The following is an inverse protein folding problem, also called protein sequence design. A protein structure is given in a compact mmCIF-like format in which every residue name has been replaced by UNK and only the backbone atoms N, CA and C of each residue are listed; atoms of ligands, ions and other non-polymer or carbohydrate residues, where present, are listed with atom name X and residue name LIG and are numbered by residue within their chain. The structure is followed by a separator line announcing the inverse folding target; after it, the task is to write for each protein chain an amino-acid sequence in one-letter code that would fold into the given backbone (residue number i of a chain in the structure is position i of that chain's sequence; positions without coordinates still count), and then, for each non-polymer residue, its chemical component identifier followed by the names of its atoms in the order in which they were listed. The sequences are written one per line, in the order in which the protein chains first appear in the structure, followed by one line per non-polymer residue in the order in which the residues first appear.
data_IF_600079320149
#
_entry.id   IF_600079320149
#
_cell.length_a   1.000
_cell.length_b   1.000
_cell.length_c   1.000
_cell.angle_alpha   90.00
_cell.angle_beta   90.00
_cell.angle_gamma   90.00
#
_symmetry.space_group_name_H-M   'P 1'
#
loop_
_entity.id
_entity.type
_entity.pdbx_description
1 polymer ?
#
# COMPACT_ATOMS: atom_id res chain seq x y z
N UNK A 1 48.34 -23.37 -5.51
CA UNK A 1 47.82 -22.53 -6.71
C UNK A 1 48.72 -21.04 -6.49
N UNK A 2 49.16 -20.92 -7.94
CA UNK A 2 49.64 -19.30 -8.42
C UNK A 2 48.91 -18.23 -7.52
N UNK A 3 49.73 -17.67 -7.28
CA UNK A 3 49.32 -16.29 -6.18
C UNK A 3 47.94 -15.26 -7.25
N UNK A 4 48.64 -15.49 -8.54
CA UNK A 4 47.43 -15.21 -9.70
C UNK A 4 46.32 -15.43 -10.12
N UNK A 5 46.53 -17.01 -9.36
CA UNK A 5 44.90 -16.96 -9.60
C UNK A 5 44.09 -17.09 -8.72
N UNK A 6 44.52 -16.99 -7.29
CA UNK A 6 43.74 -16.41 -6.14
C UNK A 6 43.27 -15.45 -6.34
N UNK A 7 43.84 -14.29 -6.91
CA UNK A 7 43.20 -13.10 -7.17
C UNK A 7 42.50 -13.37 -7.85
N UNK A 8 42.73 -13.53 -9.56
CA UNK A 8 41.27 -13.53 -10.11
C UNK A 8 40.30 -13.80 -9.37
N UNK A 9 40.20 -15.44 -8.81
CA UNK A 9 39.10 -15.53 -8.01
C UNK A 9 38.12 -14.66 -7.23
N UNK A 10 39.24 -14.14 -6.17
CA UNK A 10 38.43 -13.63 -5.10
C UNK A 10 38.18 -12.23 -6.19
N UNK A 11 38.26 -11.36 -7.31
CA UNK A 11 37.78 -10.46 -8.10
C UNK A 11 36.48 -11.24 -8.85
N UNK A 12 36.62 -12.13 -9.53
CA UNK A 12 35.55 -12.73 -9.68
C UNK A 12 34.54 -13.00 -8.85
N UNK A 13 34.14 -13.66 -7.21
CA UNK A 13 33.81 -13.85 -6.13
C UNK A 13 33.31 -12.28 -5.59
N UNK A 14 34.04 -11.31 -6.19
CA UNK A 14 33.37 -9.92 -5.73
C UNK A 14 32.69 -9.36 -6.65
N UNK A 15 32.68 -9.77 -7.97
CA UNK A 15 31.78 -9.08 -8.84
C UNK A 15 30.28 -10.10 -9.17
N UNK A 16 30.62 -11.26 -8.59
CA UNK A 16 29.38 -12.27 -8.59
C UNK A 16 28.41 -11.52 -7.45
N UNK A 17 29.25 -11.33 -6.65
CA UNK A 17 28.46 -10.58 -5.43
C UNK A 17 27.68 -8.93 -5.45
N UNK A 18 28.56 -8.26 -6.30
CA UNK A 18 28.24 -6.72 -6.88
C UNK A 18 27.12 -7.03 -7.88
N UNK A 19 26.78 -7.87 -8.89
CA UNK A 19 25.72 -8.25 -9.58
C UNK A 19 24.56 -9.06 -8.88
N UNK A 20 24.77 -9.84 -7.93
CA UNK A 20 23.28 -10.42 -7.45
C UNK A 20 22.95 -9.49 -6.44
N UNK A 21 23.61 -8.30 -5.56
CA UNK A 21 22.86 -7.36 -4.53
C UNK A 21 22.76 -6.20 -5.49
N UNK A 22 23.07 -5.84 -6.97
CA UNK A 22 22.43 -4.75 -8.09
C UNK A 22 20.86 -5.42 -8.32
N UNK A 23 21.01 -6.74 -9.01
CA UNK A 23 19.64 -7.32 -9.69
C UNK A 23 18.89 -7.77 -8.71
N UNK A 24 19.22 -7.92 -7.28
CA UNK A 24 18.39 -8.59 -6.34
C UNK A 24 17.54 -7.19 -5.66
N UNK A 25 18.61 -6.18 -5.31
CA UNK A 25 18.16 -4.78 -4.74
C UNK A 25 17.12 -4.20 -5.85
N UNK A 26 17.60 -4.31 -7.31
CA UNK A 26 16.71 -3.52 -7.79
C UNK A 26 15.44 -4.06 -8.26
N UNK A 27 15.38 -5.39 -8.40
CA UNK A 27 13.75 -6.47 -8.08
C UNK A 27 12.90 -6.10 -7.08
N UNK A 28 13.80 -5.95 -5.66
CA UNK A 28 13.20 -5.68 -4.87
C UNK A 28 12.47 -4.61 -4.40
N UNK A 29 13.17 -3.48 -5.18
CA UNK A 29 12.77 -2.11 -5.11
C UNK A 29 11.54 -1.98 -6.20
N UNK A 30 11.51 -2.53 -7.72
CA UNK A 30 10.93 -2.85 -8.25
C UNK A 30 9.52 -3.45 -7.83
N UNK A 31 9.21 -4.64 -7.44
CA UNK A 31 8.06 -5.35 -6.79
C UNK A 31 7.60 -4.70 -5.54
N UNK A 32 8.73 -4.08 -4.60
CA UNK A 32 7.76 -3.06 -3.58
C UNK A 32 6.99 -2.06 -3.90
N UNK A 33 7.28 -1.46 -5.20
CA UNK A 33 6.98 -0.32 -5.44
C UNK A 33 5.43 -0.20 -6.58
N UNK A 34 5.19 -1.72 -7.29
CA UNK A 34 4.25 -1.94 -7.67
C UNK A 34 2.65 -2.67 -6.93
N UNK A 35 3.46 -2.84 -5.73
CA UNK A 35 2.13 -3.57 -5.22
C UNK A 35 2.02 -2.39 -4.00
N UNK A 36 2.64 -1.61 -3.68
CA UNK A 36 2.38 -0.76 -2.76
C UNK A 36 1.40 0.53 -3.46
N UNK A 37 1.59 0.65 -4.93
CA UNK A 37 0.90 1.57 -5.77
C UNK A 37 -0.35 0.95 -5.53
N UNK A 38 -0.66 -0.16 -6.46
CA UNK A 38 -1.95 -0.69 -6.43
C UNK A 38 -2.79 -1.28 -5.25
N UNK A 39 -2.06 -1.25 -4.07
CA UNK A 39 -2.97 -1.00 -2.32
C UNK A 39 -2.84 0.18 -2.39
N UNK A 40 -2.54 1.26 -2.29
CA UNK A 40 -2.47 2.46 -2.21
C UNK A 40 -3.46 2.94 -2.65
N UNK A 41 -3.99 3.02 -4.27
CA UNK A 41 -4.94 3.44 -4.55
C UNK A 41 -5.82 3.33 -4.61
N UNK A 42 -6.37 1.87 -4.52
CA UNK A 42 -7.79 1.20 -4.34
C UNK A 42 -8.33 1.73 -2.83
N UNK A 43 -6.94 1.02 -1.67
CA UNK A 43 -7.98 1.54 -0.31
C UNK A 43 -7.74 3.16 -0.27
N UNK A 44 -7.47 3.89 -0.90
CA UNK A 44 -7.50 5.35 -0.75
C UNK A 44 -8.14 6.09 -1.93
N UNK A 45 -8.83 5.34 -2.79
CA UNK A 45 -10.28 5.58 -3.38
C UNK A 45 -11.34 5.41 -2.62
N UNK A 46 -11.37 4.44 -1.66
CA UNK A 46 -12.61 3.94 -1.37
C UNK A 46 -12.59 4.66 0.06
N UNK A 47 -11.55 5.20 1.02
CA UNK A 47 -11.64 6.67 1.73
C UNK A 47 -12.22 7.51 1.06
N UNK A 48 -11.88 8.50 -0.16
CA UNK A 48 -12.26 9.23 -0.67
C UNK A 48 -13.50 8.95 -1.14
N UNK A 49 -14.01 7.79 -1.50
CA UNK A 49 -15.61 7.53 -1.98
C UNK A 49 -16.79 7.76 -0.53
N UNK A 50 -15.84 7.30 0.90
CA UNK A 50 -16.45 7.42 1.96
C UNK A 50 -16.65 8.95 2.30
N UNK A 51 -15.37 9.56 2.04
CA UNK A 51 -15.60 11.47 2.75
C UNK A 51 -16.84 11.98 1.42
N UNK A 52 -16.75 11.41 0.47
CA UNK A 52 -17.43 11.89 -0.72
C UNK A 52 -19.35 11.82 -0.27
N UNK A 53 -19.35 10.49 -0.27
CA UNK A 53 -20.62 9.79 0.44
C UNK A 53 -20.95 10.24 2.02
N UNK A 54 -20.14 10.77 2.82
CA UNK A 54 -20.46 11.50 3.87
C UNK A 54 -20.77 13.08 3.59
N UNK A 55 -20.10 13.65 2.60
CA UNK A 55 -20.41 15.03 1.69
C UNK A 55 -22.02 15.22 1.83
N UNK A 56 -22.04 14.04 0.53
CA UNK A 56 -23.25 14.55 -0.11
C UNK A 56 -24.43 13.66 0.85
N UNK A 57 -24.49 12.99 1.66
CA UNK A 57 -25.33 12.42 2.32
C UNK A 57 -26.25 13.86 3.75
N UNK A 58 -24.57 14.64 3.93
CA UNK A 58 -25.33 15.97 4.55
C UNK A 58 -25.72 16.87 3.27
N UNK A 59 -25.37 17.20 2.84
CA UNK A 59 -26.23 17.84 1.32
C UNK A 59 -27.75 17.51 1.35
N UNK A 60 -27.86 16.36 1.27
CA UNK A 60 -29.20 15.52 1.37
C UNK A 60 -30.17 15.96 2.32
N UNK A 61 -30.01 16.66 3.48
CA UNK A 61 -30.76 17.20 4.60
C UNK A 61 -31.09 18.76 4.70
N UNK A 62 -30.11 19.36 3.04
CA UNK A 62 -30.17 20.85 2.89
C UNK A 62 -31.91 21.19 2.95
N UNK A 63 -32.10 22.78 2.96
CA UNK A 63 -33.28 23.13 2.76
C UNK A 63 -33.71 23.65 1.04
N UNK A 64 -32.30 23.41 0.63
CA UNK A 64 -33.04 23.18 -1.07
C UNK A 64 -33.09 22.13 -1.32
N UNK A 65 -34.45 22.64 -2.37
CA UNK A 65 -34.85 20.68 -2.50
C UNK A 65 -34.04 20.43 -4.04
N UNK A 66 -33.39 21.12 -4.71
CA UNK A 66 -32.13 21.55 -5.80
C UNK A 66 -31.32 20.52 -5.36
N UNK A 67 -30.37 21.08 -4.27
CA UNK A 67 -29.49 21.08 -3.97
C UNK A 67 -29.40 19.22 -3.25
N UNK A 68 -30.62 18.71 -2.77
CA UNK A 68 -30.51 18.04 -2.06
C UNK A 68 -30.85 16.57 -2.99
N UNK A 69 -31.67 17.09 -4.28
CA UNK A 69 -31.84 15.86 -5.14
C UNK A 69 -30.68 16.00 -5.55
N UNK A 70 -29.59 16.66 -6.40
CA UNK A 70 -28.10 16.21 -6.97
C UNK A 70 -27.71 16.00 -6.07
N UNK A 71 -27.73 16.22 -4.89
CA UNK A 71 -26.54 15.35 -3.75
C UNK A 71 -27.06 13.85 -3.62
N UNK A 72 -28.64 13.54 -3.97
CA UNK A 72 -28.88 12.13 -4.02
C UNK A 72 -28.17 11.16 -5.10
N UNK A 73 -28.15 12.30 -5.90
CA UNK A 73 -27.54 11.38 -7.56
C UNK A 73 -26.41 10.93 -7.51
N UNK A 74 -25.45 12.12 -6.99
CA UNK A 74 -23.86 12.10 -6.59
C UNK A 74 -23.98 10.82 -5.49
N UNK A 75 -24.11 10.99 -4.71
CA UNK A 75 -24.55 9.51 -3.38
C UNK A 75 -24.21 8.50 -4.30
N UNK A 76 -25.44 7.60 -4.96
CA UNK A 76 -26.27 7.04 -5.71
C UNK A 76 -24.83 6.31 -6.63
N UNK A 77 -24.26 7.55 -7.36
CA UNK A 77 -23.06 7.52 -8.34
C UNK A 77 -21.99 7.04 -7.38
N UNK A 78 -21.62 7.79 -5.84
CA UNK A 78 -20.35 7.58 -5.61
C UNK A 78 -20.44 5.94 -5.16
N UNK A 79 -21.61 5.43 -4.57
CA UNK A 79 -21.50 4.29 -3.76
C UNK A 79 -21.58 3.34 -4.63
N UNK A 80 -22.05 3.66 -6.22
CA UNK A 80 -21.61 2.43 -7.36
C UNK A 80 -20.52 2.49 -7.51
N UNK A 81 -19.48 3.62 -7.50
CA UNK A 81 -17.78 3.18 -7.78
C UNK A 81 -17.32 2.64 -6.44
N UNK A 82 -18.39 2.64 -5.14
CA UNK A 82 -17.42 1.96 -3.87
C UNK A 82 -17.42 0.63 -4.18
N UNK A 83 -18.44 0.51 -4.87
CA UNK A 83 -19.54 -1.45 -4.74
C UNK A 83 -18.71 -1.56 -5.74
N UNK A 84 -18.05 -1.24 -6.87
CA UNK A 84 -16.87 -1.63 -7.87
C UNK A 84 -15.44 -1.55 -7.56
N UNK A 85 -15.20 -1.59 -6.21
CA UNK A 85 -13.88 -1.11 -5.53
C UNK A 85 -13.91 -1.46 -4.34
N UNK A 86 -14.35 -2.58 -4.37
CA UNK A 86 -13.50 -3.74 -2.95
C UNK A 86 -13.01 -4.47 -2.94
N UNK A 87 -12.42 -3.65 -1.53
CA UNK A 87 -10.49 -3.71 -1.32
C UNK A 87 -10.66 -4.92 -0.19
N UNK A 88 -11.32 -5.15 0.83
CA UNK A 88 -11.07 -5.71 2.32
C UNK A 88 -12.15 -6.62 2.38
N UNK A 89 -11.72 -7.46 3.00
CA UNK A 89 -12.82 -8.99 3.67
C UNK A 89 -13.63 -8.36 4.42
N UNK A 90 -14.84 -8.59 4.36
CA UNK A 90 -16.17 -7.83 5.32
C UNK A 90 -16.82 -6.41 4.40
N UNK A 91 -16.05 -5.71 3.26
CA UNK A 91 -16.60 -4.30 2.94
C UNK A 91 -17.65 -4.54 2.48
N UNK A 92 -17.95 -5.34 1.23
CA UNK A 92 -19.08 -6.31 0.46
C UNK A 92 -20.25 -6.24 1.42
N UNK A 93 -19.93 -6.50 2.61
CA UNK A 93 -21.16 -6.64 3.35
C UNK A 93 -22.01 -5.20 4.12
N UNK A 94 -20.93 -4.52 4.23
CA UNK A 94 -21.01 -3.11 4.55
C UNK A 94 -21.57 -1.82 3.78
N UNK A 95 -20.71 -2.21 2.88
CA UNK A 95 -21.32 -1.70 1.24
C UNK A 95 -22.88 -2.03 0.74
N UNK A 96 -23.27 -3.39 0.89
CA UNK A 96 -24.58 -4.30 0.40
C UNK A 96 -25.35 -3.78 1.84
N UNK A 97 -25.20 -3.60 3.19
CA UNK A 97 -26.29 -2.89 4.05
C UNK A 97 -26.31 -1.51 3.84
N UNK A 98 -25.08 -0.58 3.43
CA UNK A 98 -25.25 0.84 2.96
C UNK A 98 -26.13 1.29 1.91
N UNK A 99 -26.37 0.34 1.13
CA UNK A 99 -26.98 0.60 -0.60
C UNK A 99 -28.13 0.53 0.15
N UNK A 100 -28.66 -0.90 0.88
CA UNK A 100 -29.80 -1.01 1.49
C UNK A 100 -30.92 0.06 2.06
N UNK A 101 -29.69 0.65 2.93
CA UNK A 101 -30.54 2.16 3.77
C UNK A 101 -30.70 3.41 2.61
N UNK A 102 -29.89 3.54 2.12
CA UNK A 102 -30.12 4.48 1.22
C UNK A 102 -31.29 4.19 0.03
N UNK A 103 -31.48 3.07 -0.16
CA UNK A 103 -32.39 2.73 -0.98
C UNK A 103 -33.71 3.07 -0.05
N UNK A 104 -34.11 2.64 1.27
CA UNK A 104 -35.20 2.96 2.22
C UNK A 104 -34.86 4.68 2.18
N UNK A 105 -33.78 5.33 2.35
CA UNK A 105 -33.86 6.65 2.32
C UNK A 105 -34.38 7.51 1.29
N UNK A 106 -34.35 6.88 0.15
CA UNK A 106 -35.06 7.28 -1.05
C UNK A 106 -36.61 6.79 -1.23
N UNK A 107 -36.97 5.92 -0.92
CA UNK A 107 -38.16 4.82 -0.40
C UNK A 107 -39.66 5.59 0.23
N UNK A 108 -38.77 6.31 1.44
CA UNK A 108 -39.44 6.70 2.49
C UNK A 108 -39.02 8.06 3.06
N UNK A 109 -39.42 9.06 3.67
CA UNK A 109 -39.22 10.26 4.65
C UNK A 109 -37.67 10.03 5.28
N UNK A 110 -36.94 10.58 4.90
CA UNK A 110 -35.66 10.16 5.38
C UNK A 110 -35.76 10.62 7.09
N UNK A 111 -35.26 9.81 7.95
CA UNK A 111 -35.64 9.83 9.02
C UNK A 111 -34.00 10.09 9.86
N UNK A 112 -33.67 10.71 11.18
CA UNK A 112 -32.43 10.93 11.53
C UNK A 112 -31.59 9.32 11.87
N UNK A 113 -32.21 8.49 12.11
CA UNK A 113 -31.64 7.68 12.50
C UNK A 113 -31.11 6.57 11.37
N UNK A 114 -32.31 6.66 10.17
CA UNK A 114 -31.69 5.92 8.82
C UNK A 114 -30.09 7.07 8.29
N UNK A 115 -30.21 8.26 8.51
CA UNK A 115 -29.02 8.82 8.08
C UNK A 115 -27.86 8.68 8.87
N UNK A 116 -27.69 8.45 10.24
CA UNK A 116 -27.17 7.83 11.30
C UNK A 116 -26.20 6.54 11.47
N UNK A 117 -27.47 5.74 10.45
CA UNK A 117 -27.23 4.39 10.45
C UNK A 117 -26.37 4.72 8.95
N UNK A 118 -26.57 4.94 8.26
CA UNK A 118 -25.98 5.50 6.50
C UNK A 118 -23.88 5.94 6.96
N UNK A 119 -24.25 6.69 7.96
CA UNK A 119 -23.17 7.86 8.40
C UNK A 119 -22.06 6.56 8.84
N UNK A 120 -22.26 5.52 9.55
CA UNK A 120 -22.01 4.69 10.82
C UNK A 120 -20.97 3.15 9.34
N UNK A 121 -22.24 3.30 8.52
CA UNK A 121 -21.43 2.49 7.61
C UNK A 121 -20.28 2.78 6.64
N UNK A 122 -20.24 4.17 6.29
CA UNK A 122 -19.74 5.18 5.48
C UNK A 122 -18.42 5.12 6.22
N UNK A 123 -18.56 5.48 7.79
CA UNK A 123 -17.04 5.53 8.72
C UNK A 123 -16.77 4.10 9.09
N UNK A 124 -17.60 2.91 8.98
CA UNK A 124 -17.20 1.68 8.70
C UNK A 124 -16.15 1.02 7.62
N UNK A 125 -16.51 1.54 6.35
CA UNK A 125 -15.78 1.61 5.21
C UNK A 125 -14.39 2.02 5.26
N UNK A 126 -14.77 3.58 5.48
CA UNK A 126 -13.42 4.32 5.48
C UNK A 126 -12.66 3.64 6.58
N UNK A 127 -12.68 3.04 7.92
CA UNK A 127 -11.72 2.92 8.85
C UNK A 127 -11.46 1.37 8.41
N UNK A 128 -11.99 0.33 7.60
CA UNK A 128 -11.37 -0.67 7.25
C UNK A 128 -10.52 -0.66 6.08
N UNK A 129 -10.63 0.46 5.55
CA UNK A 129 -9.85 0.50 4.27
C UNK A 129 -8.23 1.45 4.84
N UNK A 130 -8.24 2.38 5.85
CA UNK A 130 -7.88 2.75 6.52
C UNK A 130 -6.88 1.88 7.36
N UNK A 131 -7.18 0.97 8.31
CA UNK A 131 -6.63 -0.24 9.04
C UNK A 131 -5.93 -1.05 8.13
N UNK A 132 -6.34 -1.44 6.78
CA UNK A 132 -5.48 -1.97 5.57
C UNK A 132 -4.69 -1.64 5.58
N UNK A 133 -4.72 -0.11 5.05
CA UNK A 133 -3.39 0.55 4.22
C UNK A 133 -1.90 0.45 5.80
N UNK A 134 -2.52 1.03 6.73
CA UNK A 134 -1.84 1.10 7.90
C UNK A 134 -0.92 -0.33 8.71
N UNK A 135 -1.63 -1.73 8.27
CA UNK A 135 -0.90 -2.63 8.36
C UNK A 135 -0.33 -2.90 7.41
N UNK A 136 -0.67 -2.92 6.06
CA UNK A 136 0.14 -3.21 4.83
C UNK A 136 1.87 -1.89 4.94
N UNK A 137 1.27 -0.84 5.36
CA UNK A 137 2.68 -0.24 5.36
C UNK A 137 3.57 -0.62 6.52
N UNK A 138 3.30 -0.46 7.61
CA UNK A 138 3.62 -1.33 8.74
C UNK A 138 4.42 -2.73 8.37
N UNK A 139 3.94 -4.31 7.65
CA UNK A 139 4.46 -4.53 7.10
C UNK A 139 5.90 -4.24 6.26
N UNK A 140 5.20 -3.23 4.96
CA UNK A 140 6.68 -2.98 4.22
C UNK A 140 7.58 -2.58 4.79
N UNK A 141 7.57 -1.85 5.62
CA UNK A 141 8.57 -1.18 6.84
C UNK A 141 9.58 -2.45 7.84
N UNK A 142 8.86 -3.48 7.86
CA UNK A 142 9.62 -4.82 8.57
C UNK A 142 10.50 -5.00 7.59
N UNK A 143 10.06 -5.43 6.18
CA UNK A 143 10.41 -6.40 5.03
C UNK A 143 11.57 -4.99 4.74
N UNK A 144 11.81 -4.14 4.91
CA UNK A 144 12.70 -2.75 4.22
C UNK A 144 14.01 -2.75 5.46
N UNK A 145 12.92 -2.60 7.01
CA UNK A 145 14.46 -2.45 7.71
C UNK A 145 15.20 -4.20 7.86
N UNK A 146 14.51 -5.46 7.84
CA UNK A 146 15.21 -6.54 7.42
C UNK A 146 16.59 -6.50 6.80
N UNK A 147 15.42 -5.69 5.06
CA UNK A 147 16.39 -6.02 3.85
C UNK A 147 17.77 -4.68 4.18
N UNK A 148 17.49 -4.25 5.05
CA UNK A 148 19.04 -3.26 5.44
C UNK A 148 20.05 -3.62 6.12
N UNK A 149 19.09 -4.79 7.49
CA UNK A 149 20.44 -5.56 7.39
C UNK A 149 21.29 -6.60 7.06
N UNK A 150 20.42 -7.12 5.89
CA UNK A 150 20.96 -8.13 5.08
C UNK A 150 22.31 -7.80 3.74
N UNK A 151 21.65 -6.34 3.40
CA UNK A 151 22.95 -5.95 2.61
C UNK A 151 23.51 -5.17 3.56
N UNK A 152 23.40 -4.94 4.43
CA UNK A 152 24.56 -4.36 5.52
C UNK A 152 25.73 -5.04 5.60
N UNK A 153 25.40 -6.79 6.09
CA UNK A 153 25.68 -7.77 6.66
C UNK A 153 26.69 -8.37 5.42
N UNK A 154 26.45 -8.12 3.77
CA UNK A 154 26.91 -8.58 2.86
C UNK A 154 27.89 -7.61 2.49
N UNK A 155 27.73 -6.52 2.62
CA UNK A 155 28.35 -5.10 2.03
C UNK A 155 29.49 -5.26 3.56
N UNK A 156 29.50 -5.62 4.68
CA UNK A 156 31.26 -5.57 5.74
C UNK A 156 31.68 -6.72 4.69
N UNK A 157 31.01 -7.86 4.33
CA UNK A 157 31.85 -9.27 4.03
C UNK A 157 32.61 -8.22 2.56
N UNK A 158 32.10 -7.97 1.46
CA UNK A 158 32.51 -7.45 0.72
C UNK A 158 33.88 -6.88 0.79
N UNK A 159 33.62 -5.63 2.04
CA UNK A 159 34.95 -4.75 2.65
C UNK A 159 36.14 -5.79 2.90
N UNK A 160 35.87 -6.96 4.21
CA UNK A 160 36.88 -7.84 4.38
C UNK A 160 37.52 -8.47 3.37
N UNK A 161 36.72 -9.08 2.68
CA UNK A 161 37.51 -9.79 1.31
C UNK A 161 38.20 -8.66 0.93
N UNK A 162 38.22 -7.86 0.10
CA UNK A 162 38.62 -6.68 -0.28
C UNK A 162 39.77 -6.30 0.30
N UNK A 163 39.55 -5.71 1.71
CA UNK A 163 41.14 -5.95 2.47
C UNK A 163 42.02 -7.04 2.24
N UNK A 164 41.19 -8.38 2.67
CA UNK A 164 42.16 -9.50 2.44
C UNK A 164 42.86 -10.04 1.13
N UNK A 165 42.47 -8.81 0.03
CA UNK A 165 42.94 -9.10 -1.08
C UNK A 165 44.18 -7.95 -1.59
N UNK A 166 44.18 -6.91 -0.90
CA UNK A 166 45.00 -5.87 -0.86
C UNK A 166 45.66 -5.88 -0.05
N UNK A 167 45.88 -6.64 1.03
CA UNK A 167 47.15 -7.24 1.69
C UNK A 167 47.93 -8.21 1.44
N UNK A 168 47.11 -9.54 0.74
CA UNK A 168 47.89 -11.11 -0.25
C UNK A 168 48.70 -10.19 -1.28
N UNK A 169 48.17 -8.82 -2.40
CA UNK A 169 49.08 -8.58 -3.38
C UNK A 169 50.13 -7.72 -2.76
N UNK A 170 49.99 -6.73 -1.60
CA UNK A 170 51.15 -6.41 -1.20
C UNK A 170 52.60 -6.94 -0.72
N UNK A 171 51.97 -8.32 0.31
CA UNK A 171 52.97 -9.38 0.12
C UNK A 171 53.82 -10.20 -1.19
N UNK A 172 53.18 -9.92 -2.22
CA UNK A 172 54.00 -10.26 -3.63
C UNK A 172 54.59 -9.04 -4.14
N UNK A 173 54.61 -8.16 -4.03
CA UNK A 173 55.69 -7.00 -4.24
C UNK A 173 56.97 -6.47 -3.79
N UNK A 174 56.93 -7.13 -2.42
CA UNK A 174 58.46 -7.24 -2.14
C UNK A 174 58.92 -8.84 -2.52
#
# INVERSE_FOLDING_TARGET
MKTKTKFKLGLWFLFIIILTMGLGGTRYVYNMGQESKAILNDNYRSIGFAKSMMQQLDAMHGTDSVQAQNAIVSFKKTLQQEANNITEIGEKEVVDQLRADFELYQKGNPTPELADSMRAKIYRISEMNMQALEKKNMEAQKWSDSAIIYVSLLFAFGILISFSLIFNLSSITE
#
